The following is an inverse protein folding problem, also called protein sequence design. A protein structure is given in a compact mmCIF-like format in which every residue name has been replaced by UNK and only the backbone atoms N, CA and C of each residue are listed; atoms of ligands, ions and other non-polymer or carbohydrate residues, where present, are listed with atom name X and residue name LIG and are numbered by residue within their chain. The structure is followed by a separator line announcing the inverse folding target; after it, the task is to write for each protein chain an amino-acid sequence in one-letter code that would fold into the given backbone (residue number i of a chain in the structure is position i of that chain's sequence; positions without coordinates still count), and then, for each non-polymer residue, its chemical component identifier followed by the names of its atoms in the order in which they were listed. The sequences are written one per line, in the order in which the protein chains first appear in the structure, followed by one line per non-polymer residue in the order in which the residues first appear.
data_IF_455829367602
#
_entry.id   IF_455829367602
#
_cell.length_a   1.000
_cell.length_b   1.000
_cell.length_c   1.000
_cell.angle_alpha   90.00
_cell.angle_beta   90.00
_cell.angle_gamma   90.00
#
_symmetry.space_group_name_H-M   'P 1'
#
loop_
_entity.id
_entity.type
_entity.pdbx_description
1 polymer ?
#
# COMPACT_ATOMS: atom_id res chain seq x y z
N UNK A 1 7.16 20.22 44.68
CA UNK A 1 5.93 19.23 44.38
C UNK A 1 5.66 20.41 42.83
N UNK A 2 5.49 21.11 42.63
CA UNK A 2 5.31 21.65 40.66
C UNK A 2 6.31 20.80 39.98
N UNK A 3 7.51 20.73 40.40
CA UNK A 3 8.75 19.83 39.48
C UNK A 3 8.95 18.54 39.13
N UNK A 4 7.97 17.86 39.99
CA UNK A 4 7.26 16.05 39.57
C UNK A 4 6.09 16.12 39.15
N UNK A 5 5.27 17.34 38.90
CA UNK A 5 4.42 17.14 37.70
C UNK A 5 5.15 17.79 36.57
N UNK A 6 5.29 18.57 36.22
CA UNK A 6 6.14 18.79 35.32
C UNK A 6 7.04 17.37 34.56
N UNK A 7 7.92 16.96 35.51
CA UNK A 7 7.92 16.02 34.61
C UNK A 7 7.77 14.48 34.64
N UNK A 8 6.50 14.39 35.55
CA UNK A 8 5.31 13.51 35.16
C UNK A 8 4.84 13.74 33.53
N UNK A 9 4.45 15.24 33.76
CA UNK A 9 3.81 15.35 32.32
C UNK A 9 4.48 15.32 30.98
N UNK A 10 5.90 15.75 31.47
CA UNK A 10 6.80 15.47 30.08
C UNK A 10 7.05 14.24 29.41
N UNK A 11 7.36 12.74 30.80
CA UNK A 11 7.07 11.81 30.08
C UNK A 11 6.09 10.80 29.90
N UNK A 12 4.73 11.24 29.90
CA UNK A 12 3.71 11.02 29.39
C UNK A 12 3.64 11.42 28.47
N UNK A 13 4.07 12.68 27.79
CA UNK A 13 3.92 13.31 26.47
C UNK A 13 4.77 12.52 26.01
N UNK A 14 5.73 12.77 25.84
CA UNK A 14 7.24 11.88 25.29
C UNK A 14 6.34 10.06 25.12
N UNK A 15 5.81 9.67 25.95
CA UNK A 15 5.53 8.38 26.08
C UNK A 15 4.37 8.26 25.10
N UNK A 16 3.31 9.46 25.07
CA UNK A 16 2.16 9.39 24.20
C UNK A 16 2.55 9.80 22.59
N UNK A 17 3.52 10.85 22.54
CA UNK A 17 4.11 10.47 21.14
C UNK A 17 5.05 9.22 20.86
N UNK A 18 5.44 8.31 21.23
CA UNK A 18 5.74 6.92 20.96
C UNK A 18 4.98 6.22 20.24
N UNK A 19 3.95 6.26 20.82
CA UNK A 19 2.34 5.25 20.43
C UNK A 19 1.72 6.13 19.00
N UNK A 20 1.68 6.86 18.76
CA UNK A 20 1.85 7.41 17.30
C UNK A 20 2.19 6.64 16.48
N UNK A 21 1.85 5.20 16.49
CA UNK A 21 2.04 4.61 14.54
C UNK A 21 1.16 5.36 13.83
N UNK A 22 1.47 6.48 13.09
CA UNK A 22 0.40 6.18 11.63
C UNK A 22 0.12 5.18 11.04
N UNK A 23 -1.02 4.82 10.51
CA UNK A 23 -1.18 3.66 9.73
C UNK A 23 -1.82 4.50 8.78
N UNK A 24 -0.59 4.56 7.52
CA UNK A 24 -0.96 5.09 6.22
C UNK A 24 -1.63 3.86 5.69
N UNK A 25 -2.75 4.74 5.11
CA UNK A 25 -3.82 3.62 4.46
C UNK A 25 -3.95 4.80 3.37
N UNK A 26 -4.37 4.02 1.98
CA UNK A 26 -4.72 5.02 0.44
C UNK A 26 -6.18 4.93 0.86
N UNK A 27 -6.70 5.81 1.05
CA UNK A 27 -8.23 6.11 0.64
C UNK A 27 -8.20 6.75 -0.11
N UNK A 28 -9.61 6.13 -1.08
CA UNK A 28 -9.82 6.87 -2.80
C UNK A 28 -11.03 7.00 -2.68
N UNK A 29 -11.68 8.40 -3.26
CA UNK A 29 -12.99 8.45 -3.44
C UNK A 29 -13.12 8.39 -4.47
N UNK A 30 -14.14 7.86 -5.46
CA UNK A 30 -14.36 7.26 -6.52
C UNK A 30 -15.20 8.31 -6.97
N UNK A 31 -15.12 8.71 -8.10
CA UNK A 31 -16.63 9.37 -9.16
C UNK A 31 -17.62 8.76 -9.35
N UNK A 32 -18.46 9.05 -9.78
CA UNK A 32 -20.14 8.28 -9.94
C UNK A 32 -19.46 7.52 -11.11
N UNK A 33 -21.02 6.91 -11.72
CA UNK A 33 -20.46 5.62 -12.48
C UNK A 33 -19.55 5.80 -13.57
N UNK A 34 -19.67 6.86 -14.27
CA UNK A 34 -19.33 7.30 -15.74
C UNK A 34 -17.28 7.61 -15.27
N UNK A 35 -16.80 7.85 -14.24
CA UNK A 35 -15.62 8.05 -13.95
C UNK A 35 -14.82 6.71 -13.82
N UNK A 36 -13.86 7.03 -13.58
CA UNK A 36 -12.28 5.82 -12.45
C UNK A 36 -11.24 6.75 -12.28
N UNK A 37 -10.30 6.19 -11.10
CA UNK A 37 -9.55 6.69 -10.44
C UNK A 37 -8.64 5.60 -10.63
N UNK A 38 -7.14 6.28 -10.93
CA UNK A 38 -6.22 5.29 -10.94
C UNK A 38 -4.75 5.85 -10.33
N UNK A 39 -4.36 4.33 -9.32
CA UNK A 39 -3.10 4.49 -8.77
C UNK A 39 -2.34 4.39 -9.63
N UNK A 40 -0.93 4.97 -9.60
CA UNK A 40 0.24 4.70 -10.43
C UNK A 40 1.42 4.57 -9.13
N UNK A 41 2.41 3.75 -9.93
CA UNK A 41 3.50 3.40 -9.32
C UNK A 41 4.35 2.69 -10.84
N UNK A 42 5.77 3.54 -10.07
CA UNK A 42 7.04 3.21 -11.28
C UNK A 42 7.94 2.10 -10.43
N UNK A 43 7.68 0.52 -11.29
CA UNK A 43 8.26 -0.14 -10.18
C UNK A 43 8.87 -1.21 -11.06
N UNK A 44 10.34 -1.14 -10.75
CA UNK A 44 11.48 -2.48 -11.55
C UNK A 44 10.68 -3.60 -11.92
N UNK A 45 11.43 -4.05 -12.63
CA UNK A 45 10.98 -6.03 -13.14
C UNK A 45 11.66 -6.60 -11.92
N UNK A 46 11.16 -7.95 -11.86
CA UNK A 46 11.33 -8.69 -10.61
C UNK A 46 10.76 -8.31 -9.60
N UNK A 47 9.67 -7.56 -8.91
CA UNK A 47 9.52 -6.71 -8.11
C UNK A 47 8.52 -7.75 -7.79
N UNK A 48 7.79 -8.49 -6.24
CA UNK A 48 6.43 -8.74 -6.25
C UNK A 48 5.30 -7.40 -5.21
N UNK A 49 4.83 -7.47 -6.22
CA UNK A 49 3.44 -6.88 -5.45
C UNK A 49 2.01 -7.42 -5.04
N UNK A 50 1.35 -6.94 -4.10
CA UNK A 50 0.77 -7.36 -2.99
C UNK A 50 -0.56 -6.19 -2.80
N UNK A 51 -1.84 -6.55 -2.91
CA UNK A 51 -2.39 -5.23 -2.65
C UNK A 51 -3.97 -5.99 -2.41
N UNK A 52 -4.65 -5.02 -1.64
CA UNK A 52 -5.38 -5.77 -1.09
C UNK A 52 -6.89 -4.55 -1.12
N UNK A 53 -8.08 -4.15 -1.21
CA UNK A 53 -8.75 -3.58 -1.50
C UNK A 53 -9.88 -4.04 -1.07
N UNK A 54 -10.64 -2.31 -0.67
CA UNK A 54 -12.15 -2.29 0.18
C UNK A 54 -13.33 -1.35 0.06
N UNK A 55 -14.15 -1.57 -0.48
CA UNK A 55 -15.12 -0.50 -0.52
C UNK A 55 -15.58 -0.29 0.89
N UNK A 56 -15.34 1.21 1.76
CA UNK A 56 -15.92 1.48 2.58
C UNK A 56 -17.42 1.59 2.37
N UNK A 57 -18.25 1.50 3.34
CA UNK A 57 -19.76 1.26 3.04
C UNK A 57 -19.75 2.61 4.60
N UNK A 58 -20.86 3.54 4.12
CA UNK A 58 -21.18 4.21 5.42
C UNK A 58 -22.36 3.82 5.94
N UNK A 59 -22.96 3.33 4.88
CA UNK A 59 -24.64 3.18 5.53
C UNK A 59 -24.89 1.15 5.05
N UNK A 60 -25.24 0.74 5.55
CA UNK A 60 -25.24 -0.75 5.42
C UNK A 60 -26.92 -1.24 4.32
N UNK A 61 -27.34 -0.23 4.30
CA UNK A 61 -29.19 -0.13 3.61
C UNK A 61 -28.28 -0.66 2.05
N UNK A 62 -27.25 0.23 1.41
CA UNK A 62 -26.69 0.05 0.38
C UNK A 62 -25.30 -0.48 -0.09
N UNK A 63 -24.98 -1.14 -0.99
CA UNK A 63 -23.96 -1.45 -1.29
C UNK A 63 -23.31 -1.96 -2.32
N UNK A 64 -22.48 -0.58 -2.39
CA UNK A 64 -22.04 -0.46 -3.43
C UNK A 64 -20.81 -1.15 -4.20
N UNK A 65 -20.68 -1.19 -5.86
CA UNK A 65 -19.71 -2.22 -6.21
C UNK A 65 -18.75 -1.81 -6.95
N UNK A 66 -17.63 -2.37 -7.16
CA UNK A 66 -16.36 -1.73 -8.33
C UNK A 66 -16.34 -2.68 -8.99
N UNK A 67 -15.46 -2.04 -10.02
CA UNK A 67 -14.58 -2.32 -10.96
C UNK A 67 -13.51 -2.33 -10.84
N UNK A 68 -12.34 -3.33 -11.17
CA UNK A 68 -10.76 -2.84 -10.78
C UNK A 68 -9.97 -3.54 -11.85
N UNK A 69 -9.22 -3.01 -12.43
CA UNK A 69 -8.14 -2.97 -13.47
C UNK A 69 -6.80 -2.84 -13.19
N UNK A 70 -6.17 -3.91 -13.16
CA UNK A 70 -4.60 -3.69 -13.04
C UNK A 70 -4.01 -3.89 -14.33
N UNK A 71 -2.83 -2.74 -14.67
CA UNK A 71 -1.95 -3.11 -15.94
C UNK A 71 -0.66 -2.99 -15.55
N UNK A 72 0.02 -3.67 -16.74
CA UNK A 72 1.54 -3.67 -16.49
C UNK A 72 1.72 -1.96 -17.71
N UNK A 73 2.81 -1.11 -17.74
CA UNK A 73 3.07 -0.27 -18.13
C UNK A 73 3.25 -0.72 -20.04
N UNK A 74 2.78 -1.59 -20.67
CA UNK A 74 2.62 -2.05 -22.02
C UNK A 74 1.18 -2.30 -22.18
N UNK A 75 0.35 -2.41 -21.11
CA UNK A 75 -1.04 -2.44 -21.19
C UNK A 75 -1.60 -3.66 -21.13
N UNK A 76 -0.34 -4.46 -20.29
CA UNK A 76 -1.09 -5.89 -20.10
C UNK A 76 -1.80 -6.05 -18.72
N UNK A 77 -3.22 -6.42 -18.84
CA UNK A 77 -3.72 -6.58 -17.96
C UNK A 77 -2.82 -7.93 -16.66
N UNK A 78 -3.04 -7.87 -15.82
CA UNK A 78 -2.24 -8.42 -14.64
C UNK A 78 -3.49 -9.17 -13.50
N UNK A 79 -4.60 -7.89 -13.64
CA UNK A 79 -5.97 -8.23 -13.05
C UNK A 79 -6.86 -7.33 -12.84
N UNK A 80 -8.02 -8.52 -13.38
CA UNK A 80 -9.70 -7.84 -13.67
C UNK A 80 -10.82 -8.18 -13.05
N UNK A 81 -11.26 -7.59 -12.20
CA UNK A 81 -12.43 -8.29 -11.31
C UNK A 81 -13.44 -6.78 -11.18
N UNK A 82 -14.64 -7.70 -11.44
CA UNK A 82 -16.15 -6.67 -11.38
C UNK A 82 -17.37 -7.25 -10.64
N UNK A 83 -17.72 -6.31 -10.18
CA UNK A 83 -18.84 -6.23 -9.65
C UNK A 83 -18.53 -6.94 -7.96
N UNK A 84 -17.48 -6.48 -7.43
CA UNK A 84 -17.14 -6.75 -6.46
C UNK A 84 -16.71 -5.21 -5.37
N UNK A 85 -16.94 -5.48 -4.09
CA UNK A 85 -16.82 -5.18 -2.77
C UNK A 85 -15.50 -4.76 -2.24
N UNK A 86 -14.60 -5.87 -2.19
CA UNK A 86 -13.20 -6.52 -1.61
C UNK A 86 -12.67 -7.29 -2.50
N UNK A 87 -11.28 -6.99 -2.45
CA UNK A 87 -10.46 -8.18 -3.44
C UNK A 87 -9.16 -7.63 -2.77
N UNK A 88 -8.20 -8.46 -3.69
CA UNK A 88 -7.15 -8.68 -3.59
C UNK A 88 -6.15 -9.18 -4.97
N UNK A 89 -5.46 -8.74 -4.96
CA UNK A 89 -3.87 -9.38 -6.01
C UNK A 89 -2.83 -9.11 -6.16
N UNK A 90 -2.28 -10.24 -6.72
CA UNK A 90 -0.65 -10.44 -6.21
C UNK A 90 0.20 -10.91 -7.27
N UNK A 91 1.18 -9.91 -8.15
CA UNK A 91 2.07 -10.34 -8.93
C UNK A 91 3.42 -10.00 -9.59
N UNK A 92 3.97 -10.50 -9.88
CA UNK A 92 5.56 -10.08 -10.04
C UNK A 92 6.14 -9.56 -11.49
N UNK A 93 6.71 -8.41 -11.55
CA UNK A 93 6.90 -7.82 -12.29
C UNK A 93 7.56 -7.94 -13.38
N UNK A 94 7.23 -8.04 -14.95
CA UNK A 94 8.16 -8.46 -15.45
C UNK A 94 8.88 -7.40 -16.65
N UNK A 95 8.28 -6.35 -16.59
CA UNK A 95 8.97 -5.13 -16.93
C UNK A 95 9.29 -3.82 -16.33
N UNK A 96 10.35 -3.30 -16.11
CA UNK A 96 10.40 -1.93 -15.20
C UNK A 96 9.39 -0.97 -16.02
N UNK A 97 8.27 -0.06 -14.83
CA UNK A 97 7.63 1.36 -15.83
C UNK A 97 6.76 1.42 -15.02
N UNK A 98 5.67 2.23 -15.19
CA UNK A 98 4.68 2.46 -14.56
C UNK A 98 3.46 1.23 -14.62
N UNK A 99 2.98 0.97 -13.58
CA UNK A 99 2.22 0.36 -13.21
C UNK A 99 0.86 0.67 -12.98
N UNK A 100 -0.33 0.38 -13.50
CA UNK A 100 -1.36 1.44 -12.94
C UNK A 100 -2.55 0.25 -12.39
N UNK A 101 -3.28 0.40 -11.30
CA UNK A 101 -4.42 -0.01 -10.74
C UNK A 101 -5.51 1.32 -10.88
N UNK A 102 -6.52 0.56 -11.65
CA UNK A 102 -7.33 1.41 -11.85
C UNK A 102 -8.82 0.99 -11.54
N UNK A 103 -10.16 1.89 -10.60
CA UNK A 103 -11.01 1.78 -10.31
C UNK A 103 -12.05 2.96 -10.50
N UNK A 104 -13.50 2.00 -10.92
CA UNK A 104 -14.66 2.56 -10.81
C UNK A 104 -15.58 2.34 -10.37
N UNK A 105 -16.86 2.68 -10.09
CA UNK A 105 -17.77 2.48 -9.69
C UNK A 105 -18.75 1.97 -10.82
N UNK A 106 -19.17 0.41 -10.54
CA UNK A 106 -20.19 -0.25 -11.41
C UNK A 106 -21.38 -0.14 -10.25
N UNK A 107 -21.91 -0.16 -9.77
CA UNK A 107 -23.10 -0.41 -9.10
C UNK A 107 -23.15 0.48 -7.87
N UNK A 108 -23.87 2.05 -7.57
CA UNK A 108 -23.90 2.41 -6.24
C UNK A 108 -25.86 3.35 -6.26
N UNK A 109 -26.63 2.18 -5.49
CA UNK A 109 -27.82 2.42 -5.58
C UNK A 109 -28.34 3.47 -4.15
N UNK A 110 -27.40 3.91 -3.76
CA UNK A 110 -27.42 5.11 -2.61
C UNK A 110 -27.04 6.38 -3.39
N UNK A 111 -26.51 6.25 -4.64
CA UNK A 111 -25.93 7.50 -5.19
C UNK A 111 -24.54 8.23 -4.41
N UNK A 112 -24.24 9.00 -5.09
CA UNK A 112 -22.98 9.85 -4.41
C UNK A 112 -21.70 9.18 -4.76
N UNK A 113 -20.79 9.85 -4.21
CA UNK A 113 -19.21 9.55 -3.77
C UNK A 113 -19.35 7.67 -3.24
N UNK A 114 -18.47 6.80 -3.87
CA UNK A 114 -17.89 5.62 -3.23
C UNK A 114 -16.46 5.67 -2.61
N UNK A 115 -16.21 5.85 -1.57
CA UNK A 115 -15.08 5.55 -0.53
C UNK A 115 -14.32 4.17 -0.46
N UNK A 116 -13.13 4.16 -1.04
CA UNK A 116 -12.75 2.56 -0.65
C UNK A 116 -10.90 3.16 -0.09
N UNK A 117 -10.69 2.02 0.57
CA UNK A 117 -9.31 1.18 0.71
C UNK A 117 -8.58 0.98 0.10
N UNK A 118 -7.06 1.14 -0.54
CA UNK A 118 -6.16 0.15 -0.97
C UNK A 118 -4.88 0.07 -0.13
N UNK A 119 -4.44 -0.91 -0.08
CA UNK A 119 -3.09 -0.86 1.01
C UNK A 119 -2.51 -1.68 -0.62
N UNK A 120 -1.32 -0.81 -1.10
CA UNK A 120 -0.74 -1.58 -2.15
C UNK A 120 0.66 -1.34 -1.45
N UNK A 121 1.54 -2.79 -1.71
CA UNK A 121 2.85 -2.99 -1.02
C UNK A 121 3.41 -3.55 -2.14
N UNK A 122 4.81 -3.08 -2.09
CA UNK A 122 5.66 -3.22 -3.12
C UNK A 122 6.92 -3.84 -2.48
N UNK A 123 7.60 -4.87 -3.49
CA UNK A 123 9.07 -5.29 -2.71
C UNK A 123 9.00 -5.79 -1.42
N UNK A 124 9.98 -5.17 -0.69
CA UNK A 124 10.14 -5.74 0.73
C UNK A 124 8.93 -5.60 1.38
N UNK A 125 7.85 -4.61 1.15
CA UNK A 125 7.06 -4.56 2.15
C UNK A 125 5.82 -5.51 1.62
N UNK A 126 5.58 -5.90 0.91
CA UNK A 126 5.16 -7.26 0.17
C UNK A 126 5.77 -8.58 0.92
N UNK A 127 6.80 -8.57 1.08
CA UNK A 127 7.48 -9.64 1.67
C UNK A 127 6.93 -9.86 2.74
N UNK A 128 6.51 -11.37 2.88
CA UNK A 128 5.78 -12.15 4.10
C UNK A 128 7.38 -12.78 5.39
N UNK A 129 7.18 -11.63 5.65
CA UNK A 129 8.15 -11.94 7.22
C UNK A 129 8.01 -13.24 8.18
N UNK A 130 6.55 -13.29 8.40
CA UNK A 130 6.51 -14.26 9.12
C UNK A 130 6.86 -15.59 8.67
N UNK A 131 6.76 -15.77 7.21
CA UNK A 131 7.38 -17.19 6.27
C UNK A 131 8.97 -16.67 6.78
N UNK A 132 9.78 -15.94 6.53
CA UNK A 132 10.91 -15.95 7.01
C UNK A 132 11.24 -16.41 8.39
N UNK A 133 10.70 -15.54 9.40
CA UNK A 133 10.52 -15.75 11.01
C UNK A 133 10.69 -17.06 11.05
N UNK A 134 9.62 -17.84 10.69
CA UNK A 134 9.60 -19.16 10.76
C UNK A 134 10.64 -19.91 10.55
N UNK A 135 11.27 -19.95 9.15
CA UNK A 135 12.18 -20.47 8.64
C UNK A 135 13.48 -20.39 8.86
N UNK A 136 13.59 -19.13 9.27
CA UNK A 136 15.39 -18.88 9.85
C UNK A 136 15.32 -19.40 11.47
N UNK A 137 13.75 -18.94 12.15
CA UNK A 137 13.89 -19.24 13.22
C UNK A 137 14.44 -18.42 14.39
N UNK A 138 13.83 -17.28 13.76
CA UNK A 138 13.93 -15.31 14.34
C UNK A 138 12.90 -15.22 14.95
N UNK A 139 13.01 -14.42 15.60
CA UNK A 139 12.15 -13.85 17.32
C UNK A 139 11.66 -12.61 17.36
N UNK A 140 11.39 -11.68 18.14
CA UNK A 140 11.40 -10.08 18.53
C UNK A 140 11.83 -9.71 18.00
N UNK A 141 13.01 -9.15 18.69
CA UNK A 141 13.74 -7.33 18.44
C UNK A 141 14.66 -8.36 17.10
N UNK A 142 15.02 -9.83 16.80
CA UNK A 142 15.95 -10.05 15.75
C UNK A 142 15.04 -9.76 14.34
N UNK A 143 13.85 -10.25 14.05
CA UNK A 143 13.16 -10.20 13.32
C UNK A 143 12.88 -8.62 12.88
N UNK A 144 12.77 -7.94 13.79
CA UNK A 144 12.79 -6.25 13.55
C UNK A 144 13.90 -5.76 12.76
N UNK A 145 14.89 -6.01 13.33
CA UNK A 145 16.30 -5.88 12.52
C UNK A 145 16.74 -6.62 11.23
N UNK A 146 15.98 -7.85 11.11
CA UNK A 146 15.70 -8.51 9.52
C UNK A 146 14.80 -7.37 8.32
N UNK A 147 13.68 -6.89 8.78
CA UNK A 147 13.04 -6.08 8.46
C UNK A 147 13.47 -4.67 7.90
N UNK A 148 14.51 -4.04 9.02
CA UNK A 148 14.86 -2.82 8.77
C UNK A 148 16.04 -3.10 8.02
N UNK A 149 17.01 -4.46 7.57
CA UNK A 149 17.64 -4.61 7.19
C UNK A 149 17.35 -4.50 5.93
N UNK A 150 16.34 -5.50 5.43
CA UNK A 150 15.70 -5.41 4.38
C UNK A 150 15.32 -3.90 3.72
N UNK A 151 14.52 -3.48 4.35
CA UNK A 151 14.39 -1.92 3.72
C UNK A 151 15.46 -0.92 3.78
N UNK A 152 16.44 -0.79 4.59
CA UNK A 152 17.49 -0.50 3.70
C UNK A 152 18.08 -0.72 2.25
N UNK A 153 18.12 -1.82 2.28
CA UNK A 153 18.43 -2.71 1.00
C UNK A 153 17.78 -2.37 -0.33
N UNK A 154 16.52 -2.34 -0.34
CA UNK A 154 15.39 -2.01 -0.92
C UNK A 154 15.71 -0.45 -1.66
N UNK A 155 15.87 0.58 0.05
CA UNK A 155 15.86 1.92 -0.35
C UNK A 155 17.67 2.57 -0.99
N UNK A 156 19.02 1.41 -0.73
CA UNK A 156 19.81 1.57 -1.67
C UNK A 156 19.96 0.69 -3.01
N UNK A 157 19.21 -0.20 -3.55
CA UNK A 157 18.37 -0.18 -4.33
C UNK A 157 18.03 0.83 -5.70
N UNK A 158 17.12 1.49 -4.88
CA UNK A 158 16.40 2.20 -5.42
C UNK A 158 17.16 3.96 -5.92
N UNK A 159 18.16 4.14 -4.69
CA UNK A 159 19.04 4.99 -5.11
C UNK A 159 19.76 5.10 -6.33
N UNK A 160 20.86 3.12 -6.19
CA UNK A 160 21.20 2.98 -7.39
C UNK A 160 20.84 3.26 -8.85
N UNK A 161 19.26 2.66 -8.77
CA UNK A 161 18.53 2.83 -9.96
C UNK A 161 18.78 4.35 -10.17
N UNK A 162 18.13 5.29 -9.51
CA UNK A 162 17.95 6.24 -9.37
C UNK A 162 19.06 7.22 -10.19
N UNK A 163 20.06 7.06 -9.47
CA UNK A 163 20.88 7.52 -10.30
C UNK A 163 22.01 7.08 -11.88
N UNK A 164 21.45 5.78 -12.06
CA UNK A 164 21.87 4.95 -13.14
C UNK A 164 20.97 6.26 -14.05
N UNK A 165 19.68 6.34 -14.17
CA UNK A 165 18.69 6.99 -15.12
C UNK A 165 18.98 8.39 -15.30
N UNK A 166 19.55 8.58 -14.44
CA UNK A 166 20.06 10.25 -14.10
C UNK A 166 21.46 10.65 -15.07
N UNK A 167 22.41 9.47 -15.58
CA UNK A 167 23.72 9.13 -16.08
C UNK A 167 23.26 8.74 -17.94
N UNK A 168 21.86 8.26 -17.92
CA UNK A 168 21.61 7.57 -19.07
C UNK A 168 20.70 8.81 -19.63
N UNK A 169 20.34 10.15 -18.65
CA UNK A 169 19.67 10.92 -19.33
C UNK A 169 20.49 12.17 -20.23
N UNK A 170 21.97 11.91 -19.80
CA UNK A 170 22.87 13.50 -20.30
C UNK A 170 23.79 13.02 -21.59
#
# INVERSE_FOLDING_TARGET
MEKNIASIIVSSALLFFLFFSTSDAIWITLPGPSGMKCVSEEIQNNVVVLADYLVIQADQSYHPTISVKVTSPYGNAFHHSENVTVGNFAFTTQESGSYLACFSVLHNPGGGEVQMNLDWKIGVAAKDWDSVARKDKIEGVELELKKLEGSVEAIHENLVYLKGRDEDSE
#
